data_IF_674963593393
#
_entry.id   IF_674963593393
#
_cell.length_a   1.000
_cell.length_b   1.000
_cell.length_c   1.000
_cell.angle_alpha   90.00
_cell.angle_beta   90.00
_cell.angle_gamma   90.00
#
_symmetry.space_group_name_H-M   'P 1'
#
loop_
_entity.id
_entity.type
_entity.pdbx_description
1 polymer ?
#
# COMPACT_ATOMS: atom_id res chain seq x y z
N UNK A 1 5.82 25.63 -15.94
CA UNK A 1 5.49 23.93 -15.78
C UNK A 1 3.99 24.33 -15.14
N UNK A 2 2.71 23.99 -15.48
CA UNK A 2 1.96 23.41 -14.59
C UNK A 2 2.23 22.54 -13.46
N UNK A 3 1.63 22.21 -11.97
CA UNK A 3 2.27 21.43 -11.25
C UNK A 3 1.61 20.13 -11.64
N UNK A 4 1.07 19.53 -12.34
CA UNK A 4 -0.06 18.59 -13.03
C UNK A 4 1.01 17.70 -14.06
N UNK A 5 1.49 19.29 -14.49
CA UNK A 5 2.60 18.41 -15.80
C UNK A 5 3.86 17.80 -15.05
N UNK A 6 4.43 18.33 -14.15
CA UNK A 6 5.37 18.42 -13.48
C UNK A 6 5.18 16.27 -12.58
N UNK A 7 4.04 16.37 -12.34
CA UNK A 7 3.68 15.41 -11.09
C UNK A 7 3.03 14.01 -11.99
N UNK A 8 2.60 14.52 -13.13
CA UNK A 8 2.53 13.30 -14.58
C UNK A 8 4.26 13.14 -14.88
N UNK A 9 5.26 13.88 -15.14
CA UNK A 9 6.21 13.15 -15.67
C UNK A 9 7.07 12.64 -14.55
N UNK A 10 7.00 12.69 -13.33
CA UNK A 10 7.40 12.21 -12.14
C UNK A 10 6.91 10.63 -12.28
N UNK A 11 5.56 10.69 -11.74
CA UNK A 11 4.55 9.30 -11.99
C UNK A 11 5.24 8.50 -13.14
N UNK A 12 5.18 9.09 -14.78
CA UNK A 12 5.88 8.53 -15.86
C UNK A 12 7.24 7.58 -15.52
N UNK A 13 8.44 8.88 -14.63
CA UNK A 13 9.81 8.51 -14.00
C UNK A 13 9.46 7.18 -13.34
N UNK A 14 8.61 7.42 -12.42
CA UNK A 14 8.60 6.36 -11.66
C UNK A 14 8.00 4.95 -12.16
N UNK A 15 7.73 4.71 -12.65
CA UNK A 15 6.63 3.62 -13.55
C UNK A 15 7.81 3.06 -14.19
N UNK A 16 8.55 3.76 -15.27
CA UNK A 16 9.84 3.53 -16.09
C UNK A 16 10.71 2.69 -15.12
N UNK A 17 11.38 3.46 -13.67
CA UNK A 17 12.24 2.99 -13.58
C UNK A 17 12.18 1.63 -12.51
N UNK A 18 10.66 1.55 -12.23
CA UNK A 18 10.35 0.51 -11.28
C UNK A 18 9.93 -0.92 -11.76
N UNK A 19 9.41 -0.69 -13.34
CA UNK A 19 9.11 -1.42 -14.09
C UNK A 19 9.73 -1.74 -15.53
N UNK A 20 10.39 -1.13 -15.93
CA UNK A 20 10.83 -0.98 -17.31
C UNK A 20 12.36 -0.84 -17.29
N UNK A 21 13.50 -0.58 -16.24
CA UNK A 21 15.06 -0.79 -16.29
C UNK A 21 15.51 -2.28 -17.36
N UNK A 22 14.52 -3.37 -16.86
CA UNK A 22 15.17 -4.59 -17.57
C UNK A 22 13.89 -4.54 -19.31
N UNK A 23 12.92 -4.94 -19.19
CA UNK A 23 11.73 -4.89 -20.10
C UNK A 23 10.81 -4.67 -19.43
N UNK A 24 9.98 -4.33 -19.63
CA UNK A 24 8.63 -3.47 -19.03
C UNK A 24 7.83 -5.08 -18.95
N UNK A 25 7.90 -6.03 -19.47
CA UNK A 25 7.08 -7.05 -19.10
C UNK A 25 7.49 -8.39 -18.21
N UNK A 26 9.31 -8.19 -18.37
CA UNK A 26 9.79 -8.71 -17.26
C UNK A 26 10.12 -8.30 -15.64
N UNK A 27 10.24 -7.06 -15.43
CA UNK A 27 9.86 -6.42 -14.54
C UNK A 27 8.91 -6.20 -13.86
N UNK A 28 7.46 -6.04 -14.83
CA UNK A 28 6.03 -6.39 -14.03
C UNK A 28 5.87 -8.12 -13.72
N UNK A 29 6.06 -8.82 -14.46
CA UNK A 29 6.25 -10.21 -14.13
C UNK A 29 7.10 -10.70 -12.58
N UNK A 30 7.87 -9.78 -12.42
CA UNK A 30 8.79 -10.22 -11.17
C UNK A 30 8.08 -9.34 -10.13
N UNK A 31 7.45 -8.14 -10.27
CA UNK A 31 6.61 -7.57 -9.13
C UNK A 31 5.25 -8.18 -9.26
N UNK A 32 4.98 -9.29 -9.72
CA UNK A 32 3.57 -9.82 -9.32
C UNK A 32 3.94 -11.10 -8.86
N UNK A 33 5.30 -11.94 -8.72
CA UNK A 33 5.31 -13.07 -8.00
C UNK A 33 5.39 -12.53 -6.05
N UNK A 34 5.62 -11.75 -5.88
CA UNK A 34 5.90 -11.36 -4.33
C UNK A 34 4.54 -11.16 -3.74
N UNK A 35 3.69 -10.77 -3.91
CA UNK A 35 2.10 -10.52 -3.80
C UNK A 35 1.16 -12.00 -4.15
N UNK A 36 1.57 -12.87 -5.07
CA UNK A 36 1.08 -14.08 -5.60
C UNK A 36 1.55 -14.89 -4.25
N UNK A 37 2.76 -15.00 -4.10
CA UNK A 37 3.67 -16.16 -3.06
C UNK A 37 2.67 -15.73 -1.86
N UNK A 38 2.70 -14.49 -1.37
CA UNK A 38 2.24 -13.67 0.20
C UNK A 38 0.86 -14.27 0.31
N UNK A 39 0.32 -13.95 -0.93
CA UNK A 39 -1.18 -14.44 -0.31
C UNK A 39 -1.62 -15.63 -0.41
N UNK A 40 -0.69 -16.46 -1.01
CA UNK A 40 -1.22 -18.44 -1.32
C UNK A 40 -0.31 -18.74 -0.18
N UNK A 41 0.59 -18.40 0.73
CA UNK A 41 1.59 -18.46 1.53
C UNK A 41 0.91 -18.45 2.58
N UNK A 42 0.26 -17.27 2.99
CA UNK A 42 -0.90 -17.06 3.85
C UNK A 42 -2.16 -17.91 3.98
N UNK A 43 -2.93 -17.87 3.44
CA UNK A 43 -3.50 -18.94 2.97
C UNK A 43 -3.42 -20.15 2.80
N UNK A 44 -2.69 -20.64 2.65
CA UNK A 44 -1.86 -22.11 3.03
C UNK A 44 -1.76 -22.32 4.77
N UNK A 45 -1.00 -21.53 5.06
CA UNK A 45 -0.84 -21.05 6.72
C UNK A 45 -2.09 -21.06 7.20
N UNK A 46 -3.06 -20.78 6.48
CA UNK A 46 -4.75 -20.56 7.44
C UNK A 46 -5.21 -21.97 7.12
N UNK A 47 -5.49 -22.48 6.04
CA UNK A 47 -5.72 -23.89 5.92
C UNK A 47 -5.60 -25.10 6.55
N UNK A 48 -4.24 -24.94 6.52
CA UNK A 48 -3.49 -26.15 7.18
C UNK A 48 -3.85 -25.97 8.49
N UNK A 49 -3.48 -24.34 9.27
CA UNK A 49 -4.31 -24.53 10.96
C UNK A 49 -5.80 -24.92 11.24
N UNK A 50 -6.83 -24.24 9.97
CA UNK A 50 -8.09 -24.84 10.12
C UNK A 50 -8.42 -26.14 9.92
N UNK A 51 -7.81 -26.96 8.92
CA UNK A 51 -7.75 -28.68 8.92
C UNK A 51 -6.89 -29.13 10.43
N UNK A 52 -6.23 -28.73 10.34
CA UNK A 52 -5.49 -29.37 11.46
C UNK A 52 -6.64 -29.06 13.16
N UNK A 53 -7.54 -27.80 12.89
CA UNK A 53 -8.57 -28.06 14.19
C UNK A 53 -9.50 -28.28 14.40
N UNK A 54 -9.70 -28.64 12.76
CA UNK A 54 -11.08 -29.05 12.23
C UNK A 54 -12.58 -28.40 12.22
N UNK A 55 -11.92 -26.92 11.86
CA UNK A 55 -12.56 -25.31 11.93
C UNK A 55 -12.73 -25.15 10.20
N UNK A 56 -11.97 -25.88 9.18
CA UNK A 56 -12.20 -24.74 8.34
C UNK A 56 -13.35 -24.03 7.68
N UNK A 57 -13.15 -23.14 7.08
CA UNK A 57 -14.34 -22.45 6.23
C UNK A 57 -14.13 -21.59 5.23
N UNK A 58 -14.43 -22.01 4.04
CA UNK A 58 -13.66 -21.66 3.01
C UNK A 58 -14.44 -20.31 2.48
N UNK A 59 -15.00 -19.05 3.62
CA UNK A 59 -14.91 -18.05 3.77
C UNK A 59 -14.24 -16.86 4.32
N UNK A 60 -14.03 -17.81 5.66
CA UNK A 60 -12.84 -17.46 6.14
C UNK A 60 -11.18 -17.22 5.37
N UNK A 61 -11.04 -18.58 4.67
CA UNK A 61 -9.70 -18.29 3.76
C UNK A 61 -9.88 -17.43 2.35
N UNK A 62 -10.97 -17.10 1.70
CA UNK A 62 -11.55 -15.59 0.96
C UNK A 62 -11.06 -14.61 2.14
N UNK A 63 -11.03 -14.41 3.37
CA UNK A 63 -11.15 -13.65 4.14
C UNK A 63 -9.85 -13.19 4.63
N UNK A 64 -8.69 -14.05 4.69
CA UNK A 64 -7.78 -14.27 4.28
C UNK A 64 -6.57 -13.37 3.31
N UNK A 65 -7.38 -14.63 2.23
CA UNK A 65 -6.80 -14.53 0.58
C UNK A 65 -6.40 -12.71 0.36
N UNK A 66 -8.00 -12.13 0.00
CA UNK A 66 -8.37 -10.80 -0.20
C UNK A 66 -7.66 -10.07 0.82
N UNK A 67 -7.57 -10.13 2.73
CA UNK A 67 -6.73 -9.35 2.99
C UNK A 67 -5.25 -9.55 2.77
N UNK A 68 -4.48 -10.46 2.56
CA UNK A 68 -3.28 -10.90 2.53
C UNK A 68 -2.82 -10.14 0.85
N UNK A 69 -3.53 -10.29 0.07
CA UNK A 69 -3.52 -9.78 -1.20
C UNK A 69 -3.68 -7.84 -1.22
N UNK A 70 -4.19 -7.62 -0.64
CA UNK A 70 -4.80 -5.78 -0.31
C UNK A 70 -3.64 -5.38 1.18
N UNK A 71 -2.94 -6.55 1.74
CA UNK A 71 -1.67 -5.74 2.71
C UNK A 71 -0.71 -5.53 2.11
N UNK A 72 -0.62 -6.93 0.44
CA UNK A 72 0.91 -6.23 -0.42
C UNK A 72 0.75 -5.39 -0.79
N UNK A 73 -0.03 -4.90 -1.36
CA UNK A 73 -1.04 -3.23 -2.26
C UNK A 73 -0.21 -2.07 -1.34
N UNK A 74 -0.63 -2.07 0.61
CA UNK A 74 -0.44 -1.23 1.49
C UNK A 74 1.29 -1.21 1.49
N UNK A 75 1.81 -2.37 2.17
CA UNK A 75 3.42 -2.95 2.01
C UNK A 75 4.31 -1.89 1.04
N UNK A 76 3.64 -2.13 -0.18
CA UNK A 76 4.55 -1.62 -1.64
C UNK A 76 4.58 0.06 -1.59
N UNK A 77 3.40 0.52 -1.17
CA UNK A 77 3.47 2.09 -1.57
C UNK A 77 4.06 2.63 -0.28
N UNK A 78 4.21 2.23 1.49
CA UNK A 78 4.69 1.94 2.29
C UNK A 78 6.01 2.57 1.90
N UNK A 79 7.04 1.44 1.43
CA UNK A 79 8.41 1.57 1.05
C UNK A 79 8.87 2.65 0.04
N UNK A 80 8.22 3.27 -0.75
CA UNK A 80 8.28 3.65 -1.74
C UNK A 80 8.60 5.32 -1.62
N UNK A 81 8.48 5.59 -0.85
CA UNK A 81 8.86 7.73 -0.74
C UNK A 81 10.15 7.40 -0.15
N UNK A 82 10.37 6.40 1.17
CA UNK A 82 11.43 6.28 1.58
C UNK A 82 12.63 5.90 0.44
N UNK A 83 12.33 4.73 -0.25
CA UNK A 83 13.41 4.53 -1.03
C UNK A 83 13.39 5.17 -2.76
N UNK A 84 12.54 6.35 -2.63
CA UNK A 84 12.64 7.23 -3.85
C UNK A 84 13.89 8.35 -2.54
N UNK A 85 13.23 8.88 -1.73
CA UNK A 85 14.39 9.59 -1.01
C UNK A 85 15.93 9.08 -0.80
N UNK A 86 16.20 7.93 -0.62
CA UNK A 86 17.63 7.14 -0.42
C UNK A 86 17.87 6.95 -1.76
N UNK A 87 17.06 6.33 -3.08
CA UNK A 87 17.57 6.38 -4.30
C UNK A 87 18.64 7.80 -5.12
N UNK A 88 17.50 9.20 -4.60
CA UNK A 88 17.66 10.01 -5.16
C UNK A 88 19.32 10.72 -4.53
N UNK A 89 19.32 10.40 -2.97
CA UNK A 89 20.72 10.98 -2.41
C UNK A 89 21.83 10.28 -2.98
N UNK A 90 21.58 9.17 -2.67
CA UNK A 90 22.45 8.22 -3.77
C UNK A 90 22.97 8.07 -5.03
N UNK A 91 21.98 8.91 -5.95
CA UNK A 91 22.03 9.08 -7.03
C UNK A 91 22.26 10.59 -6.89
N UNK A 92 22.47 11.52 -6.16
CA UNK A 92 22.69 12.98 -6.17
C UNK A 92 22.07 13.31 -6.86
N UNK A 93 20.53 13.01 -7.45
CA UNK A 93 19.35 13.42 -7.80
C UNK A 93 18.59 14.18 -7.53
N UNK A 94 18.60 13.81 -5.80
CA UNK A 94 17.85 14.44 -4.39
C UNK A 94 18.43 16.15 -4.59
N UNK A 95 19.61 16.12 -4.48
CA UNK A 95 20.53 17.92 -4.18
C UNK A 95 19.94 18.72 -5.74
N UNK A 96 19.77 18.19 -6.50
CA UNK A 96 19.35 19.25 -7.78
C UNK A 96 18.11 19.37 -7.75
N UNK A 97 16.87 18.68 -7.45
CA UNK A 97 15.17 18.85 -6.92
C UNK A 97 15.34 19.71 -5.66
N UNK A 98 16.32 20.05 -4.76
CA UNK A 98 16.30 20.90 -3.47
C UNK A 98 16.77 22.11 -3.84
N UNK A 99 18.06 22.41 -4.86
CA UNK A 99 18.29 23.53 -5.36
C UNK A 99 17.39 24.31 -6.34
N UNK A 100 16.12 23.92 -6.66
CA UNK A 100 15.04 24.34 -7.11
C UNK A 100 14.20 25.06 -6.12
N UNK A 101 13.75 26.63 -6.06
CA UNK A 101 12.84 26.84 -5.36
C UNK A 101 11.81 26.55 -4.87
N UNK A 102 11.36 25.63 -5.46
CA UNK A 102 9.92 25.06 -5.33
C UNK A 102 9.88 23.83 -4.57
N UNK A 103 8.89 23.11 -3.99
CA UNK A 103 9.01 22.18 -3.18
C UNK A 103 9.11 21.20 -3.75
N UNK A 104 9.66 20.18 -2.78
CA UNK A 104 10.10 18.47 -3.42
C UNK A 104 9.04 17.76 -3.74
N UNK A 105 7.90 18.38 -3.16
CA UNK A 105 6.55 17.41 -2.91
C UNK A 105 5.83 16.76 -3.86
N UNK A 106 6.54 17.86 -5.12
CA UNK A 106 5.53 16.64 -6.31
C UNK A 106 6.86 15.62 -6.94
N UNK A 107 7.53 15.46 -6.63
CA UNK A 107 8.59 14.16 -6.47
C UNK A 107 8.53 12.94 -5.59
N UNK A 108 8.38 13.51 -4.56
CA UNK A 108 7.33 12.51 -3.45
C UNK A 108 6.09 11.99 -3.86
N UNK A 109 5.08 12.98 -4.23
CA UNK A 109 3.80 12.40 -4.60
C UNK A 109 3.81 11.77 -5.96
N UNK A 110 4.43 11.76 -7.05
CA UNK A 110 4.70 11.33 -8.09
C UNK A 110 5.55 10.26 -7.92
N UNK A 111 6.48 9.68 -7.07
CA UNK A 111 7.22 8.55 -6.97
C UNK A 111 6.11 7.41 -6.11
N UNK A 112 5.26 8.14 -5.24
CA UNK A 112 4.35 7.42 -4.24
C UNK A 112 3.39 7.19 -5.18
N UNK A 113 2.69 7.63 -6.06
CA UNK A 113 1.21 7.16 -7.26
C UNK A 113 2.05 6.46 -7.99
N UNK A 114 3.49 6.30 -8.48
CA UNK A 114 3.66 5.20 -9.79
C UNK A 114 3.70 3.85 -8.55
N UNK A 115 4.55 3.78 -7.67
CA UNK A 115 4.40 2.89 -6.68
C UNK A 115 3.02 2.39 -6.62
N UNK A 116 1.64 3.00 -6.42
CA UNK A 116 0.66 2.53 -5.80
C UNK A 116 0.24 2.02 -7.24
N UNK A 117 0.06 3.03 -8.45
CA UNK A 117 -0.41 2.61 -9.60
C UNK A 117 -0.02 0.87 -9.91
N UNK A 118 1.33 0.63 -9.97
CA UNK A 118 1.73 -0.77 -10.46
C UNK A 118 1.35 -1.59 -8.91
N UNK A 119 1.24 -1.02 -7.78
CA UNK A 119 0.22 -2.14 -6.79
C UNK A 119 -0.67 -2.52 -6.47
N UNK A 120 -1.65 -1.42 -7.31
CA UNK A 120 -2.69 -1.59 -7.80
C UNK A 120 -2.59 -2.73 -9.31
N UNK A 121 -2.34 -2.71 -10.33
CA UNK A 121 -2.43 -3.48 -10.87
C UNK A 121 -1.70 -5.08 -10.26
N UNK A 122 -0.52 -5.23 -9.62
CA UNK A 122 -0.12 -6.65 -9.36
C UNK A 122 -0.63 -6.94 -8.33
N UNK A 123 -1.31 -6.20 -7.27
CA UNK A 123 -2.99 -6.82 -6.43
C UNK A 123 -4.01 -7.51 -6.86
N UNK A 124 -4.41 -6.66 -8.10
CA UNK A 124 -5.49 -7.20 -8.86
C UNK A 124 -5.17 -8.73 -9.59
N UNK A 125 -3.93 -8.68 -10.36
CA UNK A 125 -3.45 -9.82 -11.31
C UNK A 125 -3.17 -10.85 -9.93
N UNK A 126 -2.66 -10.75 -8.80
CA UNK A 126 -2.29 -11.26 -7.69
C UNK A 126 -3.34 -12.22 -6.93
N UNK A 127 -4.65 -11.45 -7.04
CA UNK A 127 -5.81 -11.94 -6.33
C UNK A 127 -6.38 -13.18 -7.38
N UNK A 128 -6.46 -12.79 -8.54
CA UNK A 128 -6.58 -13.57 -9.77
C UNK A 128 -6.42 -15.07 -9.82
N UNK A 129 -4.76 -14.90 -9.91
CA UNK A 129 -4.04 -15.49 -9.76
C UNK A 129 -3.72 -17.10 -8.15
N UNK A 130 -3.81 -16.11 -7.48
CA UNK A 130 -3.86 -16.62 -6.56
C UNK A 130 -5.69 -17.68 -5.83
N UNK A 131 -6.31 -16.73 -6.08
CA UNK A 131 -7.92 -17.74 -6.13
C UNK A 131 -7.87 -18.92 -6.96
N UNK A 132 -7.28 -18.63 -8.00
CA UNK A 132 -7.14 -19.94 -9.02
C UNK A 132 -6.09 -20.99 -8.41
N UNK A 133 -5.10 -20.95 -8.12
CA UNK A 133 -3.81 -21.53 -7.91
C UNK A 133 -5.01 -22.34 -6.19
N UNK A 134 -5.26 -21.36 -4.95
CA UNK A 134 -5.96 -22.04 -4.57
C UNK A 134 -7.21 -23.13 -4.76
N UNK A 135 -7.99 -22.51 -5.42
CA UNK A 135 -8.95 -23.25 -5.88
C UNK A 135 -8.67 -25.51 -6.12
N UNK A 136 -7.81 -24.48 -7.30
CA UNK A 136 -7.02 -25.91 -7.94
C UNK A 136 -6.24 -26.66 -6.52
N UNK A 137 -5.73 -26.53 -5.89
CA UNK A 137 -4.80 -26.84 -4.96
C UNK A 137 -5.86 -27.13 -3.69
N UNK A 138 -7.06 -27.21 -3.26
CA UNK A 138 -7.82 -27.51 -2.60
C UNK A 138 -9.02 -28.70 -2.72
N UNK A 139 -9.53 -28.31 -4.10
CA UNK A 139 -10.39 -28.88 -4.52
C UNK A 139 -12.03 -27.79 -4.21
N UNK A 140 -11.51 -26.81 -3.54
CA UNK A 140 -12.58 -26.00 -2.84
C UNK A 140 -12.96 -24.85 -3.88
N UNK A 141 -14.07 -24.40 -3.60
CA UNK A 141 -14.85 -23.17 -4.60
C UNK A 141 -14.65 -22.10 -3.33
N UNK A 142 -13.86 -21.00 -3.07
CA UNK A 142 -13.23 -20.06 -2.75
C UNK A 142 -14.69 -19.27 -2.94
N UNK A 143 -15.39 -18.53 -1.89
CA UNK A 143 -16.26 -17.89 -2.38
C UNK A 143 -16.24 -17.00 -2.16
N UNK A 144 -15.57 -16.28 -3.66
CA UNK A 144 -15.71 -15.04 -4.18
C UNK A 144 -16.93 -14.24 -5.36
N UNK A 145 -17.63 -13.44 -4.99
CA UNK A 145 -18.29 -12.70 -5.77
C UNK A 145 -17.63 -11.79 -7.15
N UNK A 146 -17.78 -12.43 -8.27
CA UNK A 146 -16.62 -12.33 -9.30
C UNK A 146 -18.09 -11.78 -10.31
N UNK A 147 -18.92 -10.09 -10.27
CA UNK A 147 -19.54 -9.70 -11.25
C UNK A 147 -18.90 -8.43 -11.26
N UNK A 148 -18.88 -8.07 -12.52
CA UNK A 148 -18.85 -6.58 -12.88
C UNK A 148 -18.79 -5.10 -12.26
N UNK A 149 -19.61 -6.01 -11.56
CA UNK A 149 -19.84 -4.53 -10.20
C UNK A 149 -18.78 -4.38 -9.21
N UNK A 150 -18.96 -5.87 -8.73
CA UNK A 150 -17.97 -6.29 -7.47
C UNK A 150 -16.31 -6.21 -7.73
N UNK A 151 -16.07 -6.47 -9.32
CA UNK A 151 -15.15 -6.12 -9.97
C UNK A 151 -14.61 -4.67 -10.02
N UNK A 152 -15.91 -3.83 -10.37
CA UNK A 152 -16.04 -2.13 -10.06
C UNK A 152 -15.69 -1.68 -8.77
N UNK A 153 -16.25 -2.32 -8.17
CA UNK A 153 -16.54 -1.67 -6.14
C UNK A 153 -14.63 -1.79 -5.88
N UNK A 154 -14.36 -3.38 -6.13
CA UNK A 154 -12.72 -3.63 -5.44
C UNK A 154 -12.08 -2.34 -6.23
N UNK A 155 -11.95 -2.17 -7.97
CA UNK A 155 -11.16 -1.02 -8.45
C UNK A 155 -11.45 0.22 -7.54
N UNK A 156 -13.00 0.63 -7.03
CA UNK A 156 -12.85 1.71 -6.90
C UNK A 156 -12.28 2.15 -5.36
N UNK A 157 -12.38 0.83 -4.15
CA UNK A 157 -12.04 0.55 -3.42
C UNK A 157 -10.24 0.73 -3.20
N UNK A 158 -9.35 0.34 -3.97
CA UNK A 158 -8.33 0.51 -4.34
C UNK A 158 -7.94 1.70 -4.47
N UNK A 159 -8.67 2.37 -5.57
CA UNK A 159 -8.22 3.78 -6.35
C UNK A 159 -8.52 4.97 -5.09
N UNK A 160 -9.89 4.70 -4.29
CA UNK A 160 -10.10 5.74 -3.31
C UNK A 160 -9.03 5.59 -2.16
N UNK A 161 -8.09 4.43 -2.31
CA UNK A 161 -6.87 4.85 -0.84
C UNK A 161 -5.69 5.73 -1.33
N UNK A 162 -6.27 6.15 -2.23
CA UNK A 162 -4.66 7.26 -2.70
C UNK A 162 -4.35 8.22 -1.72
N UNK A 163 -5.64 8.64 -1.29
CA UNK A 163 -4.61 9.45 -0.04
C UNK A 163 -4.21 9.19 1.31
N UNK A 164 -4.94 7.85 1.53
CA UNK A 164 -3.74 7.56 2.88
C UNK A 164 -3.09 6.89 2.23
N UNK A 165 -2.76 7.06 0.94
CA UNK A 165 -1.29 6.21 0.45
C UNK A 165 -0.44 7.29 0.08
N UNK A 166 -0.69 8.33 -0.29
CA UNK A 166 0.37 9.77 -0.12
C UNK A 166 0.37 10.61 0.95
N UNK A 167 -0.43 10.21 2.33
CA UNK A 167 -0.89 11.01 3.18
C UNK A 167 0.66 10.08 3.76
N UNK A 168 0.52 8.72 3.58
CA UNK A 168 1.52 7.89 4.35
C UNK A 168 3.08 7.78 3.81
N UNK A 169 3.29 8.32 2.47
CA UNK A 169 4.15 8.73 1.95
C UNK A 169 4.60 9.69 1.61
N UNK A 170 3.89 10.87 2.54
CA UNK A 170 4.72 11.99 2.84
C UNK A 170 5.03 12.07 4.63
N UNK A 171 4.51 11.21 5.07
CA UNK A 171 4.97 11.28 6.45
C UNK A 171 6.38 10.24 6.77
N UNK A 172 6.14 9.32 6.03
CA UNK A 172 7.34 8.79 6.04
C UNK A 172 8.88 8.95 5.31
N UNK A 173 8.15 10.15 4.17
CA UNK A 173 9.28 10.81 3.47
C UNK A 173 9.80 11.73 4.72
N UNK A 174 9.02 12.28 5.37
CA UNK A 174 9.66 13.54 6.30
C UNK A 174 10.55 13.05 7.09
N UNK A 175 10.29 11.63 7.43
CA UNK A 175 11.64 10.73 8.75
C UNK A 175 13.09 10.30 7.46
N UNK A 176 12.31 10.39 5.89
CA UNK A 176 13.56 9.89 5.58
C UNK A 176 14.39 10.96 5.44
N UNK A 177 14.02 12.70 5.02
CA UNK A 177 14.72 13.37 5.00
C UNK A 177 16.16 13.54 5.87
N UNK A 178 16.02 13.34 7.10
CA UNK A 178 16.83 13.32 7.97
C UNK A 178 17.23 11.73 8.31
N UNK A 179 17.22 11.11 8.04
CA UNK A 179 17.78 9.61 8.30
C UNK A 179 18.61 9.46 7.56
N UNK A 180 19.80 8.91 8.16
CA UNK A 180 21.09 8.34 7.45
C UNK A 180 21.39 7.24 7.63
N UNK A 181 20.90 6.37 8.61
CA UNK A 181 21.57 4.97 8.68
C UNK A 181 19.93 3.93 9.32
N UNK A 182 19.19 4.47 9.15
CA UNK A 182 18.03 3.28 9.27
C UNK A 182 17.13 3.76 8.65
N UNK A 183 17.30 4.44 7.08
CA UNK A 183 16.00 5.00 6.38
C UNK A 183 14.86 3.47 6.01
N UNK A 184 15.38 2.43 6.20
CA UNK A 184 14.84 1.54 5.95
C UNK A 184 14.07 0.70 7.09
N UNK A 185 14.39 0.78 7.83
CA UNK A 185 13.64 0.53 9.29
C UNK A 185 12.60 0.96 10.09
N UNK A 186 12.22 2.16 9.53
CA UNK A 186 10.69 2.88 10.09
C UNK A 186 9.89 2.40 9.41
N UNK A 187 9.89 2.51 7.64
CA UNK A 187 8.88 1.42 6.47
C UNK A 187 8.70 0.29 7.14
N UNK A 188 9.84 -0.81 7.51
CA UNK A 188 9.51 -2.03 8.10
C UNK A 188 8.28 -2.26 9.28
N UNK A 189 8.80 -1.34 10.42
CA UNK A 189 8.27 -1.44 11.58
C UNK A 189 6.50 -0.81 10.71
N UNK A 190 6.50 -0.06 10.05
CA UNK A 190 5.13 0.84 10.02
C UNK A 190 4.01 -0.41 9.06
N UNK A 191 5.28 -0.53 7.88
CA UNK A 191 4.46 -2.03 7.44
C UNK A 191 4.33 -3.03 8.23
N UNK A 192 5.16 -3.33 9.07
CA UNK A 192 4.49 -4.96 9.83
C UNK A 192 3.87 -4.37 11.09
N UNK A 193 3.17 -2.87 11.50
CA UNK A 193 2.27 -2.43 12.44
C UNK A 193 0.90 -2.68 11.10
N UNK A 194 0.84 -2.18 10.30
CA UNK A 194 -0.31 -2.58 9.32
C UNK A 194 -0.64 -3.28 9.03
N UNK A 195 0.47 -4.68 9.21
CA UNK A 195 0.06 -6.18 9.04
C UNK A 195 -0.63 -6.08 10.05
N UNK A 196 -0.82 -6.44 11.06
CA UNK A 196 -1.37 -6.53 12.69
C UNK A 196 -2.58 -6.06 12.32
N UNK A 197 -2.41 -4.35 12.14
CA UNK A 197 -3.67 -3.44 12.59
C UNK A 197 -4.65 -3.42 11.85
N UNK A 198 -4.11 -3.62 10.58
CA UNK A 198 -5.11 -3.12 9.18
C UNK A 198 -6.33 -4.14 9.03
N UNK A 199 -6.52 -5.32 9.81
CA UNK A 199 -7.23 -6.33 9.67
C UNK A 199 -7.05 -7.32 8.46
N UNK A 200 -5.86 -7.22 7.80
CA UNK A 200 -5.67 -8.05 6.82
C UNK A 200 -5.93 -9.51 6.89
N UNK A 201 -5.06 -10.08 8.25
CA UNK A 201 -4.97 -11.96 8.45
C UNK A 201 -6.07 -11.89 9.31
N UNK A 202 -6.71 -10.93 10.41
CA UNK A 202 -7.83 -11.04 11.22
C UNK A 202 -8.59 -9.79 11.40
N UNK A 203 -9.58 -9.89 11.98
CA UNK A 203 -10.56 -8.44 12.41
C UNK A 203 -9.98 -7.92 13.54
N UNK A 204 -9.72 -6.36 13.61
CA UNK A 204 -9.25 -5.82 14.62
C UNK A 204 -9.95 -6.07 15.77
N UNK A 205 -11.23 -6.47 15.62
CA UNK A 205 -12.03 -6.86 16.98
C UNK A 205 -11.68 -7.50 17.30
N UNK A 206 -10.85 -8.81 17.20
CA UNK A 206 -10.27 -9.92 18.02
C UNK A 206 -8.94 -9.60 19.14
N UNK A 207 -8.64 -8.22 18.69
CA UNK A 207 -7.88 -7.70 19.79
C UNK A 207 -8.18 -6.93 20.82
N UNK A 208 -7.25 -6.78 22.82
CA UNK A 208 -8.02 -6.11 23.53
C UNK A 208 -8.12 -4.71 23.09
N UNK A 209 -9.09 -3.91 23.55
CA UNK A 209 -8.93 -2.87 24.01
C UNK A 209 -7.78 -2.45 24.44
N UNK A 210 -7.07 -1.30 24.10
CA UNK A 210 -7.17 0.13 22.77
C UNK A 210 -7.10 -0.10 21.56
N UNK A 211 -6.39 -1.78 20.98
CA UNK A 211 -5.32 -2.33 19.79
C UNK A 211 -6.76 -2.23 18.68
N UNK A 212 -7.84 -2.76 19.79
CA UNK A 212 -8.83 -3.11 18.37
C UNK A 212 -9.04 -1.88 17.94
N UNK A 213 -9.88 -0.90 18.78
CA UNK A 213 -9.98 0.99 18.66
C UNK A 213 -9.11 1.66 17.68
N UNK A 214 -7.63 1.04 18.21
CA UNK A 214 -6.93 1.78 16.85
C UNK A 214 -6.59 1.46 15.74
N UNK A 215 -6.81 -0.46 15.53
CA UNK A 215 -6.94 -0.66 14.10
C UNK A 215 -8.39 -0.46 13.52
N UNK A 216 -9.49 -0.25 14.31
CA UNK A 216 -10.39 0.14 13.42
C UNK A 216 -10.22 0.92 13.12
N UNK A 217 -9.78 2.27 13.51
CA UNK A 217 -9.66 3.62 13.30
C UNK A 217 -8.81 4.15 12.10
N UNK A 218 -8.13 3.01 11.71
CA UNK A 218 -7.07 3.28 10.78
C UNK A 218 -8.17 3.01 8.96
N UNK A 219 -7.14 3.80 8.33
CA UNK A 219 -8.22 3.82 6.95
C UNK A 219 -7.70 2.76 6.18
N UNK A 220 -6.67 2.29 6.10
CA UNK A 220 -6.34 0.92 5.67
C UNK A 220 -7.41 -0.31 5.82
N UNK A 221 -7.92 -0.21 7.10
CA UNK A 221 -8.83 -1.30 7.97
C UNK A 221 -9.78 -1.12 7.01
N UNK A 222 -10.30 0.20 6.74
CA UNK A 222 -11.79 0.34 6.33
C UNK A 222 -11.47 -0.14 4.99
N UNK A 223 -10.62 0.44 4.14
CA UNK A 223 -10.14 0.23 2.59
C UNK A 223 -10.57 -1.61 2.52
N UNK A 224 -9.32 -2.30 3.25
CA UNK A 224 -9.75 -3.76 3.06
C UNK A 224 -11.17 -4.44 3.64
N UNK A 225 -12.10 -3.92 4.50
CA UNK A 225 -13.00 -3.85 4.69
C UNK A 225 -14.31 -3.51 3.59
N UNK A 226 -13.89 -2.64 2.86
CA UNK A 226 -14.95 -1.91 1.75
C UNK A 226 -14.87 -3.27 0.37
N UNK A 227 -12.96 -3.19 0.29
CA UNK A 227 -12.82 -4.83 -0.54
C UNK A 227 -13.58 -5.97 -0.43
N UNK A 228 -13.83 -6.35 0.70
CA UNK A 228 -14.49 -7.61 1.05
C UNK A 228 -15.61 -7.72 1.16
N UNK A 229 -16.66 -6.59 1.44
CA UNK A 229 -17.98 -6.02 1.21
C UNK A 229 -18.07 -6.29 -0.26
N UNK A 230 -17.43 -5.64 -1.15
CA UNK A 230 -17.73 -5.98 -2.95
C UNK A 230 -17.81 -7.14 -2.65
N UNK A 231 -16.57 -7.93 -2.71
CA UNK A 231 -16.26 -9.17 -2.99
C UNK A 231 -16.60 -10.34 -2.33
N UNK A 232 -16.68 -10.58 -1.15
CA UNK A 232 -17.25 -11.97 -0.43
C UNK A 232 -18.65 -11.83 0.24
N UNK A 233 -18.92 -10.68 0.41
CA UNK A 233 -20.15 -10.20 1.22
C UNK A 233 -21.39 -9.93 0.65
N UNK A 234 -21.07 -8.68 -0.80
CA UNK A 234 -21.91 -8.27 -1.45
C UNK A 234 -23.03 -7.11 -0.69
N UNK A 235 -22.27 -6.83 0.21
CA UNK A 235 -23.13 -5.98 1.03
C UNK A 235 -22.97 -4.14 0.50
N UNK A 236 -23.48 -4.14 -0.13
CA UNK A 236 -23.80 -2.25 -0.64
C UNK A 236 -23.49 -0.96 0.58
N UNK A 237 -24.35 -1.52 1.40
CA UNK A 237 -24.61 -0.11 2.66
C UNK A 237 -23.21 -0.61 3.20
N UNK A 238 -22.70 -1.86 3.60
CA UNK A 238 -21.56 -1.97 4.32
C UNK A 238 -20.25 -1.22 3.85
N UNK A 239 -20.50 -1.54 2.33
CA UNK A 239 -19.32 -1.30 1.16
C UNK A 239 -19.35 0.01 1.02
N UNK A 240 -20.45 0.81 1.29
CA UNK A 240 -19.86 2.37 1.13
C UNK A 240 -19.53 3.36 2.48
N UNK A 241 -20.08 2.29 3.56
CA UNK A 241 -19.86 3.14 4.60
C UNK A 241 -18.16 2.85 5.16
N UNK A 242 -17.62 1.60 4.44
CA UNK A 242 -16.47 1.46 4.68
C UNK A 242 -15.63 2.26 3.60
N UNK A 243 -15.80 2.71 2.64
CA UNK A 243 -15.43 3.40 1.71
C UNK A 243 -15.71 5.01 2.14
N UNK A 244 -16.15 5.21 2.60
CA UNK A 244 -16.63 6.94 3.52
C UNK A 244 -15.57 6.97 4.35
N UNK A 245 -15.43 5.66 5.40
CA UNK A 245 -14.97 6.14 6.40
C UNK A 245 -13.33 5.67 6.29
N UNK A 246 -12.80 5.27 4.93
CA UNK A 246 -11.71 4.71 4.58
C UNK A 246 -11.33 6.42 3.66
N UNK A 247 -11.91 6.95 3.31
CA UNK A 247 -11.59 8.07 2.42
C UNK A 247 -11.60 9.13 3.14
N UNK A 248 -12.28 9.38 4.11
CA UNK A 248 -12.41 10.57 4.93
C UNK A 248 -11.02 10.23 6.16
N UNK A 249 -10.86 8.89 7.02
CA UNK A 249 -9.24 8.59 7.33
C UNK A 249 -8.35 9.36 6.58
N UNK A 250 -8.64 8.46 5.35
CA UNK A 250 -7.56 8.48 4.09
C UNK A 250 -6.84 10.30 4.19
N UNK A 251 -7.79 11.15 3.89
CA UNK A 251 -7.64 12.34 3.80
C UNK A 251 -7.22 13.06 4.28
N UNK A 252 -7.69 12.48 6.16
CA UNK A 252 -6.50 13.17 7.23
C UNK A 252 -5.75 12.95 7.64
N UNK A 253 -5.16 11.92 7.05
CA UNK A 253 -3.57 11.45 6.79
C UNK A 253 -2.73 11.57 5.68
N UNK A 254 -3.75 12.43 4.91
CA UNK A 254 -2.90 12.90 3.74
C UNK A 254 -2.80 14.67 4.37
N UNK A 255 -3.86 15.18 4.74
CA UNK A 255 -3.40 16.26 5.56
C UNK A 255 -2.08 16.73 6.00
N UNK A 256 -2.28 15.89 7.32
CA UNK A 256 -1.48 15.70 8.27
C UNK A 256 -0.12 15.51 7.93
N UNK A 257 -0.10 14.60 6.54
CA UNK A 257 1.36 14.70 5.65
C UNK A 257 1.84 15.06 5.28
N UNK A 258 1.18 16.02 4.26
CA UNK A 258 1.51 17.13 3.91
C UNK A 258 2.01 18.37 4.80
N UNK A 259 1.70 18.62 6.01
CA UNK A 259 1.94 19.29 6.75
C UNK A 259 3.24 19.22 7.45
N UNK A 260 3.03 17.78 7.70
CA UNK A 260 4.47 16.95 8.54
C UNK A 260 5.81 17.34 7.53
N UNK A 261 5.45 17.02 5.78
CA UNK A 261 6.54 17.33 5.27
C UNK A 261 6.98 18.51 4.72
N UNK A 262 5.94 19.69 4.40
CA UNK A 262 6.32 21.12 4.19
C UNK A 262 6.86 21.89 4.85
N UNK A 263 6.87 21.05 6.48
CA UNK A 263 7.61 21.63 7.57
C UNK A 263 8.84 21.22 7.95
N UNK A 264 9.03 20.21 7.98
CA UNK A 264 10.10 18.77 7.53
C UNK A 264 10.86 19.02 6.83
N UNK A 265 10.78 19.55 5.14
CA UNK A 265 11.30 20.30 4.33
C UNK A 265 11.87 21.68 4.20
N UNK A 266 11.17 22.39 5.21
CA UNK A 266 11.73 23.75 4.97
C UNK A 266 13.29 23.70 5.95
N UNK A 267 12.57 22.59 7.00
CA UNK A 267 13.84 22.51 8.41
C UNK A 267 14.52 21.93 7.58
N UNK A 268 14.61 20.75 6.66
CA UNK A 268 16.01 20.29 6.02
C UNK A 268 16.76 21.31 4.99
N UNK A 269 16.09 21.79 4.50
CA UNK A 269 16.72 23.06 3.69
C UNK A 269 17.09 24.05 4.07
N UNK A 270 16.93 24.68 5.08
CA UNK A 270 17.95 25.59 6.61
C UNK A 270 18.84 24.70 6.92
N UNK A 271 18.88 23.47 7.48
CA UNK A 271 20.05 23.05 8.09
C UNK A 271 21.03 21.84 7.51
N UNK A 272 20.68 22.02 6.03
CA UNK A 272 21.84 21.36 5.11
C UNK A 272 22.03 20.32 5.10
N UNK A 273 20.76 19.63 5.60
CA UNK A 273 20.88 17.79 6.08
C UNK A 273 21.03 17.47 4.57
N UNK A 274 20.69 17.95 3.43
CA UNK A 274 19.90 17.15 2.19
C UNK A 274 21.33 16.77 1.33
N UNK A 275 22.68 17.23 1.42
CA UNK A 275 23.96 16.67 0.76
C UNK A 275 24.76 15.74 1.71
N UNK A 276 23.76 15.40 3.11
CA UNK A 276 24.80 14.16 3.54
C UNK A 276 24.30 12.79 2.66
N UNK A 277 25.37 12.44 2.24
CA UNK A 277 25.53 11.03 1.53
C UNK A 277 25.23 10.48 2.84
N UNK A 278 24.46 9.14 2.38
CA UNK A 278 24.71 7.78 3.61
C UNK A 278 25.90 7.43 3.60
N UNK A 279 26.37 7.70 4.55
CA UNK A 279 27.47 7.25 5.22
C UNK A 279 28.02 5.17 5.56
#
# INVERSE_FOLDING_TARGET
>A
MSYIRSLASIVWLGIYHDVAWTSPFVGLALRIVAPVASAITTSIIYWLGASTAQVFDPTRLAYVLVGATLYTHIATYTYAPTVAIAEGKNLSVFPHIYITPRSSSPYLAGRTLASFLISFTTSMIALVIATYVLSSLFHENIPLIVTPLSVLQLALALFLNVPASLGLGYILGSYSLFASKFEWALPSYVAGTLMVFSGALFPPSILPWPLSAFGNALPYTQFISAARYAIIYGSLSSYLLALAYSLFGGSLVLIFGMLLYSSTEKKARRDGVIDRRLA
#
